data_IF_234979569352
#
_entry.id   IF_234979569352
#
_cell.length_a   1.000
_cell.length_b   1.000
_cell.length_c   1.000
_cell.angle_alpha   90.00
_cell.angle_beta   90.00
_cell.angle_gamma   90.00
#
_symmetry.space_group_name_H-M   'P 1'
#
loop_
_entity.id
_entity.type
_entity.pdbx_description
1 polymer ?
#
# COMPACT_ATOMS: atom_id res chain seq x y z
N UNK A 1 -10.36 18.06 -9.84
CA UNK A 1 -9.57 17.34 -9.69
C UNK A 1 -9.73 16.59 -7.99
N UNK A 2 -10.64 17.34 -7.04
CA UNK A 2 -10.50 16.57 -5.73
C UNK A 2 -11.89 15.46 -6.17
N UNK A 3 -12.54 15.54 -7.09
CA UNK A 3 -13.61 14.14 -6.69
C UNK A 3 -12.82 13.08 -7.27
N UNK A 4 -12.16 13.18 -9.09
CA UNK A 4 -10.67 12.46 -8.97
C UNK A 4 -10.19 11.79 -8.35
N UNK A 5 -9.22 12.42 -7.40
CA UNK A 5 -8.28 12.10 -5.96
C UNK A 5 -9.00 11.60 -4.89
N UNK A 6 -10.19 11.84 -4.48
CA UNK A 6 -10.82 11.07 -3.90
C UNK A 6 -11.54 9.63 -4.57
N UNK A 7 -12.07 9.53 -5.36
CA UNK A 7 -12.65 8.81 -5.98
C UNK A 7 -11.72 7.15 -6.50
N UNK A 8 -10.29 7.78 -6.86
CA UNK A 8 -9.32 6.82 -7.29
C UNK A 8 -8.53 6.67 -6.19
N UNK A 9 -8.25 7.85 -5.37
CA UNK A 9 -7.54 6.90 -4.08
C UNK A 9 -8.60 5.83 -3.38
N UNK A 10 -9.69 5.96 -3.08
CA UNK A 10 -10.51 5.23 -2.49
C UNK A 10 -10.51 3.38 -3.16
N UNK A 11 -10.50 3.96 -4.99
CA UNK A 11 -10.29 2.52 -5.33
C UNK A 11 -9.02 2.22 -4.83
N UNK A 12 -8.01 2.71 -4.82
CA UNK A 12 -6.80 2.11 -4.84
C UNK A 12 -6.76 1.75 -3.61
N UNK A 13 -7.17 2.20 -2.61
CA UNK A 13 -6.76 1.77 -0.95
C UNK A 13 -7.69 0.43 -1.31
N UNK A 14 -8.91 -0.08 -1.21
CA UNK A 14 -9.92 -1.20 -1.93
C UNK A 14 -9.01 -2.23 -2.30
N UNK A 15 -8.35 -2.37 -3.46
CA UNK A 15 -8.34 -2.56 -4.22
C UNK A 15 -6.55 -3.09 -3.54
N UNK A 16 -5.73 -3.11 -2.99
CA UNK A 16 -4.56 -3.11 -2.22
C UNK A 16 -5.03 -4.09 -0.94
N UNK A 17 -6.15 -3.63 -0.09
CA UNK A 17 -6.41 -3.89 0.56
C UNK A 17 -6.97 -5.37 0.60
N UNK A 18 -8.41 -5.55 -0.41
CA UNK A 18 -8.92 -6.94 -0.81
C UNK A 18 -7.68 -7.94 -1.23
N UNK A 19 -6.50 -7.36 -2.22
CA UNK A 19 -5.43 -8.34 -2.43
C UNK A 19 -5.34 -8.83 -0.97
N UNK A 20 -4.79 -8.11 -0.23
CA UNK A 20 -3.71 -8.08 1.23
C UNK A 20 -4.81 -9.00 2.26
N UNK A 21 -5.99 -9.12 2.12
CA UNK A 21 -6.54 -9.82 3.00
C UNK A 21 -7.28 -10.81 1.96
N UNK A 22 -6.79 -11.08 0.74
CA UNK A 22 -7.37 -12.28 0.04
C UNK A 22 -5.79 -13.57 0.61
N UNK A 23 -4.62 -12.79 0.14
CA UNK A 23 -3.50 -13.10 0.95
C UNK A 23 -3.36 -13.69 2.06
N UNK A 24 -3.71 -13.25 3.25
CA UNK A 24 -3.99 -13.98 4.71
C UNK A 24 -5.02 -14.93 4.43
N UNK A 25 -6.22 -14.64 3.95
CA UNK A 25 -7.31 -15.45 4.15
C UNK A 25 -6.91 -17.01 3.23
N UNK A 26 -6.48 -16.85 2.33
CA UNK A 26 -6.20 -18.08 0.98
C UNK A 26 -4.83 -18.56 1.76
N UNK A 27 -3.98 -17.97 3.08
CA UNK A 27 -2.78 -18.65 3.02
C UNK A 27 -1.85 -18.65 1.75
N UNK A 28 -2.23 -18.15 0.80
CA UNK A 28 -1.09 -18.19 -0.28
C UNK A 28 0.32 -17.42 0.73
N UNK A 29 1.57 -18.22 0.42
CA UNK A 29 2.77 -17.98 1.03
C UNK A 29 2.84 -16.57 0.79
N UNK A 30 3.43 -16.01 2.31
CA UNK A 30 3.60 -15.00 2.26
C UNK A 30 5.27 -13.62 1.44
N UNK A 31 4.35 -14.30 0.05
CA UNK A 31 4.92 -14.13 -1.13
C UNK A 31 5.24 -12.69 -1.28
N UNK A 32 6.34 -12.46 -1.09
CA UNK A 32 6.61 -10.70 -1.06
C UNK A 32 6.23 -10.24 -2.62
N UNK A 33 6.49 -11.47 -3.46
CA UNK A 33 6.03 -10.83 -4.95
C UNK A 33 4.55 -10.11 -5.06
N UNK A 34 3.89 -11.13 -4.46
CA UNK A 34 2.32 -11.27 -4.66
C UNK A 34 1.83 -9.63 -3.91
N UNK A 35 2.39 -9.68 -2.70
CA UNK A 35 1.89 -8.13 -2.04
C UNK A 35 2.51 -6.85 -2.97
N UNK A 36 3.63 -6.98 -3.64
CA UNK A 36 4.78 -6.16 -4.71
C UNK A 36 3.62 -6.02 -5.55
N UNK A 37 3.04 -7.22 -5.72
CA UNK A 37 1.65 -6.83 -7.40
C UNK A 37 0.51 -6.31 -7.12
N UNK A 38 -0.13 -6.50 -5.87
CA UNK A 38 -1.06 -5.98 -5.18
C UNK A 38 -0.54 -4.36 -5.09
N UNK A 39 0.36 -3.84 -4.52
CA UNK A 39 0.95 -2.49 -4.29
C UNK A 39 0.90 -2.42 -5.92
N UNK A 40 1.51 -2.73 -6.86
CA UNK A 40 1.63 -2.06 -8.23
C UNK A 40 0.57 -1.64 -9.01
N UNK A 41 -0.86 -2.96 -8.86
CA UNK A 41 -2.21 -2.63 -9.50
C UNK A 41 -2.89 -1.85 -8.43
N UNK A 42 -2.32 -1.82 -6.98
CA UNK A 42 -3.01 -0.05 -6.47
C UNK A 42 -2.95 0.94 -6.94
N UNK A 43 -1.58 0.92 -7.30
CA UNK A 43 -0.96 2.36 -7.59
C UNK A 43 -0.65 2.74 -8.96
N UNK A 44 -1.15 1.67 -9.67
CA UNK A 44 -1.98 1.85 -11.24
C UNK A 44 -2.85 3.01 -11.21
N UNK A 45 -3.64 3.07 -10.28
CA UNK A 45 -4.93 3.95 -9.74
C UNK A 45 -4.51 5.20 -10.19
N UNK A 46 -3.20 5.76 -9.44
CA UNK A 46 -2.61 6.96 -10.15
C UNK A 46 -2.64 7.46 -11.00
N UNK A 47 -2.25 6.79 -11.86
CA UNK A 47 -1.87 7.02 -13.28
C UNK A 47 -3.17 7.24 -14.51
N UNK A 48 -4.13 6.40 -13.89
CA UNK A 48 -5.37 6.29 -14.28
C UNK A 48 -6.20 7.73 -13.84
N UNK A 49 -6.21 8.30 -12.54
CA UNK A 49 -6.38 9.34 -12.31
C UNK A 49 -5.45 10.56 -12.68
N UNK A 50 -4.66 10.40 -12.84
CA UNK A 50 -4.12 11.75 -13.93
C UNK A 50 -4.28 12.04 -15.42
N UNK A 51 -4.25 10.57 -15.88
CA UNK A 51 -5.02 10.38 -17.19
C UNK A 51 -6.04 10.84 -17.60
N UNK A 52 -7.42 10.74 -16.64
CA UNK A 52 -8.87 10.56 -16.49
C UNK A 52 -9.04 12.34 -16.27
N UNK A 53 -8.46 12.54 -15.37
CA UNK A 53 -8.28 14.70 -15.26
C UNK A 53 -8.03 15.29 -16.83
N UNK A 54 -6.54 14.42 -16.72
CA UNK A 54 -6.05 15.19 -18.50
C UNK A 54 -6.93 15.30 -19.41
N UNK A 55 -7.83 13.94 -19.74
CA UNK A 55 -8.36 13.27 -20.89
C UNK A 55 -10.15 14.01 -20.54
N UNK A 56 -10.46 14.35 -19.54
CA UNK A 56 -11.62 14.89 -19.36
C UNK A 56 -11.87 16.15 -19.06
N UNK A 57 -11.08 16.71 -18.23
CA UNK A 57 -11.45 18.20 -17.24
C UNK A 57 -10.40 19.29 -18.31
N UNK A 58 -9.36 18.52 -18.66
CA UNK A 58 -8.22 19.90 -19.34
C UNK A 58 -8.26 19.53 -20.79
N UNK A 59 -9.21 18.55 -21.93
CA UNK A 59 -8.80 18.66 -23.14
C UNK A 59 -7.62 18.06 -23.82
N UNK A 60 -6.75 16.80 -22.75
CA UNK A 60 -5.91 15.65 -23.68
C UNK A 60 -4.69 16.43 -22.92
N UNK A 61 -3.82 17.70 -22.50
CA UNK A 61 -2.87 18.12 -22.02
C UNK A 61 -3.13 18.69 -20.84
N UNK A 62 -2.18 18.59 -20.10
CA UNK A 62 -1.63 18.23 -18.75
C UNK A 62 -0.10 19.05 -18.50
N UNK A 63 0.01 19.80 -17.40
CA UNK A 63 1.77 20.28 -17.64
C UNK A 63 1.61 19.37 -15.96
N UNK A 64 3.28 19.08 -16.02
CA UNK A 64 3.89 18.03 -14.46
C UNK A 64 3.23 18.26 -13.56
N UNK A 65 3.44 19.83 -12.72
CA UNK A 65 3.02 20.15 -11.79
C UNK A 65 1.46 19.53 -11.16
N UNK A 66 0.52 20.65 -12.22
CA UNK A 66 -0.82 19.83 -12.02
C UNK A 66 -0.97 18.54 -11.60
N UNK A 67 -0.78 17.45 -12.74
CA UNK A 67 -0.17 16.13 -12.88
C UNK A 67 0.07 15.21 -11.39
N UNK A 68 1.26 16.30 -10.80
CA UNK A 68 1.90 15.71 -9.70
C UNK A 68 1.10 15.80 -8.45
N UNK A 69 0.48 16.87 -8.37
CA UNK A 69 -0.15 17.20 -7.39
C UNK A 69 -1.86 16.42 -7.62
N UNK A 70 -2.43 16.06 -8.24
CA UNK A 70 -2.93 14.69 -8.46
C UNK A 70 -2.52 13.68 -8.26
N UNK A 71 -1.52 12.88 -8.63
CA UNK A 71 -1.20 11.85 -8.40
C UNK A 71 -0.86 11.78 -6.22
N UNK A 72 0.11 13.14 -6.37
CA UNK A 72 0.33 12.95 -5.10
C UNK A 72 -1.05 13.08 -3.76
N UNK A 73 -2.03 13.86 -4.53
CA UNK A 73 -3.10 13.44 -3.94
C UNK A 73 -4.28 12.20 -3.53
N UNK A 74 -3.50 11.42 -4.71
CA UNK A 74 -4.07 10.40 -4.91
C UNK A 74 -3.22 9.02 -3.89
N UNK A 75 -2.09 9.26 -4.04
CA UNK A 75 -1.33 8.84 -3.21
C UNK A 75 -1.44 8.82 -1.84
N UNK A 76 -1.80 9.84 -1.15
CA UNK A 76 -2.82 10.22 0.63
C UNK A 76 -3.03 9.83 0.93
N UNK A 77 -4.68 9.78 -0.17
CA UNK A 77 -6.09 9.38 -0.15
C UNK A 77 -5.71 7.82 0.09
N UNK A 78 -5.21 7.40 -0.84
CA UNK A 78 -5.25 5.41 -0.44
C UNK A 78 -4.29 4.79 0.58
N UNK A 79 -3.23 5.76 0.89
CA UNK A 79 -2.57 5.87 1.93
C UNK A 79 -3.78 5.70 3.56
N UNK A 80 -4.18 6.90 3.52
CA UNK A 80 -5.36 6.52 4.36
C UNK A 80 -6.19 5.69 4.72
N UNK A 81 -6.56 5.63 3.22
CA UNK A 81 -7.76 4.66 3.02
C UNK A 81 -7.41 3.06 3.89
N UNK A 82 -5.92 3.13 2.91
CA UNK A 82 -5.08 1.81 3.48
C UNK A 82 -5.17 1.22 4.73
N UNK A 83 -4.51 2.53 5.51
CA UNK A 83 -4.19 2.45 7.24
C UNK A 83 -5.96 2.63 8.16
N UNK A 84 -6.86 2.91 7.81
CA UNK A 84 -8.19 3.18 8.20
C UNK A 84 -8.57 1.43 7.78
N UNK A 85 -8.78 1.21 6.74
CA UNK A 85 -8.99 -0.47 6.49
C UNK A 85 -8.62 -1.55 7.38
N UNK A 86 -7.03 -1.05 7.20
CA UNK A 86 -5.74 -2.06 7.91
C UNK A 86 -6.42 -1.91 9.37
N UNK A 87 -6.64 -0.62 10.21
CA UNK A 87 -7.37 -0.78 11.50
C UNK A 87 -8.44 -1.04 11.95
N UNK A 88 -9.83 -1.35 10.40
CA UNK A 88 -10.65 -2.06 10.98
C UNK A 88 -10.40 -3.66 10.64
N UNK A 89 -9.91 -4.36 9.73
CA UNK A 89 -9.33 -5.41 9.84
C UNK A 89 -8.42 -6.27 11.03
N UNK A 90 -7.78 -5.20 11.83
CA UNK A 90 -6.82 -5.47 13.01
C UNK A 90 -8.35 -5.62 14.18
N UNK A 91 -9.12 -4.47 13.84
CA UNK A 91 -10.17 -4.37 15.12
C UNK A 91 -11.37 -5.88 14.74
N UNK A 92 -11.62 -6.36 13.71
CA UNK A 92 -12.33 -7.48 13.37
C UNK A 92 -11.92 -8.80 13.85
N UNK A 93 -10.28 -9.44 13.34
CA UNK A 93 -9.19 -9.94 13.69
C UNK A 93 -8.75 -9.79 15.35
N UNK A 94 -9.85 -9.22 16.35
CA UNK A 94 -8.70 -8.83 17.47
C UNK A 94 -7.62 -8.73 17.64
N UNK A 95 -6.74 -8.35 17.13
CA UNK A 95 -5.35 -7.92 16.87
C UNK A 95 -4.47 -9.26 16.74
N UNK A 96 -5.68 -10.33 16.17
CA UNK A 96 -4.59 -11.71 16.28
C UNK A 96 -3.59 -12.03 15.44
N UNK A 97 -3.34 -11.01 14.48
CA UNK A 97 -2.11 -10.58 13.38
C UNK A 97 -1.10 -10.73 13.62
N UNK A 98 -0.33 -10.01 14.93
CA UNK A 98 1.01 -9.97 15.51
C UNK A 98 1.21 -11.59 16.04
N UNK A 99 0.07 -12.07 16.89
CA UNK A 99 0.20 -13.22 17.36
C UNK A 99 0.70 -14.48 16.15
N UNK A 100 -0.03 -14.49 15.00
CA UNK A 100 -0.26 -15.52 13.98
C UNK A 100 1.16 -15.21 13.23
N UNK A 101 1.41 -14.03 13.09
CA UNK A 101 2.83 -13.36 12.42
C UNK A 101 4.15 -14.00 12.90
N UNK A 102 4.33 -13.73 14.56
CA UNK A 102 5.95 -13.80 15.83
C UNK A 102 6.17 -15.19 15.43
N UNK A 103 4.40 -15.87 15.46
CA UNK A 103 4.49 -17.71 15.36
C UNK A 103 4.96 -18.17 14.54
N UNK A 104 4.56 -17.98 13.01
CA UNK A 104 4.82 -18.25 11.64
C UNK A 104 6.79 -17.67 11.72
N UNK A 105 6.71 -16.76 11.51
CA UNK A 105 8.48 -16.15 11.79
C UNK A 105 9.62 -16.87 13.17
N UNK A 106 8.93 -17.07 14.13
CA UNK A 106 9.43 -18.23 14.85
C UNK A 106 9.60 -19.85 14.34
N UNK A 107 8.37 -20.24 13.92
CA UNK A 107 8.00 -21.42 13.65
C UNK A 107 9.29 -21.80 12.04
N UNK A 108 9.09 -20.87 11.33
CA UNK A 108 10.52 -20.84 10.14
C UNK A 108 11.98 -20.75 10.45
N UNK A 109 11.95 -19.63 11.32
CA UNK A 109 13.76 -19.89 11.90
C UNK A 109 13.49 -21.49 12.50
N UNK A 110 13.02 -21.89 13.17
CA UNK A 110 13.55 -22.70 14.25
C UNK A 110 13.38 -23.91 12.94
N UNK A 111 12.57 -24.21 11.91
CA UNK A 111 12.78 -24.87 10.90
C UNK A 111 14.26 -24.79 10.01
N UNK A 112 14.54 -23.45 9.74
CA UNK A 112 15.68 -23.24 9.23
C UNK A 112 17.07 -23.53 10.27
N UNK A 113 16.47 -24.60 11.43
CA UNK A 113 17.80 -24.63 12.34
C UNK A 113 18.32 -23.50 13.00
N UNK A 114 17.40 -22.17 13.18
CA UNK A 114 17.85 -21.06 14.68
C UNK A 114 17.38 -21.70 15.80
N UNK A 115 18.43 -21.73 16.50
CA UNK A 115 18.13 -22.62 18.09
C UNK A 115 19.58 -21.83 18.96
N UNK A 116 19.32 -22.06 20.06
CA UNK A 116 19.65 -21.49 21.37
C UNK A 116 19.53 -20.17 21.87
N UNK A 117 20.66 -19.27 21.94
CA UNK A 117 20.54 -18.17 22.18
C UNK A 117 20.20 -17.30 21.02
N UNK A 118 20.64 -17.38 19.75
CA UNK A 118 20.09 -16.51 18.78
C UNK A 118 18.30 -16.64 18.79
N UNK A 119 17.89 -17.93 19.01
CA UNK A 119 16.38 -18.34 18.73
C UNK A 119 15.95 -17.66 20.13
N UNK A 120 16.36 -16.88 21.21
CA UNK A 120 15.90 -16.71 22.17
C UNK A 120 15.87 -15.28 22.13
N UNK A 121 17.17 -14.36 21.32
CA UNK A 121 17.30 -13.19 20.92
C UNK A 121 15.77 -12.75 19.89
N UNK A 122 15.87 -13.68 19.07
CA UNK A 122 14.80 -13.43 18.17
C UNK A 122 13.43 -13.20 18.63
N UNK A 123 12.97 -14.49 19.20
CA UNK A 123 11.90 -14.27 20.65
C UNK A 123 11.46 -12.72 20.74
N UNK A 124 12.44 -12.57 21.65
CA UNK A 124 12.80 -11.21 22.58
C UNK A 124 12.58 -10.02 21.24
N UNK A 125 12.89 -9.89 20.33
CA UNK A 125 12.39 -8.78 19.52
C UNK A 125 11.52 -9.09 18.71
N UNK A 126 10.70 -10.21 18.34
CA UNK A 126 9.42 -10.42 18.03
C UNK A 126 8.54 -10.00 19.30
N UNK A 127 8.32 -10.37 20.29
CA UNK A 127 7.86 -9.97 21.38
C UNK A 127 8.21 -8.59 21.54
N UNK A 128 8.67 -7.88 21.41
CA UNK A 128 9.28 -6.54 21.55
C UNK A 128 8.28 -5.65 20.26
N UNK A 129 8.72 -6.28 19.49
CA UNK A 129 7.79 -5.69 18.06
C UNK A 129 6.49 -6.17 18.21
N UNK A 130 6.05 -6.83 18.72
CA UNK A 130 4.34 -7.20 18.94
C UNK A 130 4.05 -5.81 20.04
N UNK A 131 4.92 -5.36 21.50
CA UNK A 131 4.46 -4.64 22.19
C UNK A 131 4.22 -3.38 21.25
N UNK A 132 5.41 -2.82 20.47
CA UNK A 132 5.42 -1.43 19.35
C UNK A 132 3.91 -1.43 18.71
N UNK A 133 3.71 -3.15 18.60
CA UNK A 133 3.10 -2.56 17.01
C UNK A 133 1.28 -2.43 17.70
N UNK A 134 0.69 -2.93 19.18
CA UNK A 134 -0.02 -3.03 20.01
C UNK A 134 -0.49 -1.12 20.12
N UNK A 135 0.75 -0.47 19.73
CA UNK A 135 0.66 1.31 20.04
C UNK A 135 -0.09 1.56 18.53
N UNK A 136 -1.16 2.38 18.36
CA UNK A 136 -1.90 2.63 17.20
C UNK A 136 -1.28 3.79 17.02
N UNK A 137 -0.10 4.80 17.46
CA UNK A 137 0.44 5.93 16.97
C UNK A 137 1.67 5.25 16.45
N UNK A 138 2.10 4.18 16.79
CA UNK A 138 3.01 3.37 15.99
C UNK A 138 3.08 2.67 14.86
N UNK A 139 1.68 2.44 14.70
CA UNK A 139 1.61 1.24 14.04
C UNK A 139 1.26 2.13 12.35
N UNK A 140 0.18 2.93 12.81
CA UNK A 140 -0.36 3.75 11.66
C UNK A 140 0.25 4.72 11.14
N UNK A 141 1.68 5.02 11.31
CA UNK A 141 2.54 6.12 10.57
C UNK A 141 3.40 4.47 9.79
N UNK A 142 4.18 3.78 10.59
CA UNK A 142 4.62 2.29 10.40
C UNK A 142 4.20 1.72 8.72
N UNK A 143 2.35 1.48 8.62
CA UNK A 143 1.97 1.08 7.76
C UNK A 143 1.63 2.50 6.31
N UNK A 144 1.59 3.10 6.88
CA UNK A 144 1.42 4.80 5.96
C UNK A 144 2.72 4.84 5.04
N UNK A 145 3.87 4.64 5.70
CA UNK A 145 5.52 4.41 5.39
C UNK A 145 5.70 3.49 4.27
N UNK A 146 5.22 2.58 4.90
CA UNK A 146 5.05 1.35 3.68
C UNK A 146 4.64 1.45 2.05
N UNK A 147 3.52 2.27 2.29
CA UNK A 147 3.07 2.40 0.77
C UNK A 147 3.28 3.69 0.04
N UNK A 148 3.58 5.07 1.43
CA UNK A 148 3.61 6.15 0.89
C UNK A 148 4.73 6.27 -0.35
N UNK A 149 5.92 6.12 0.00
CA UNK A 149 6.95 6.12 -0.70
C UNK A 149 6.84 5.59 -2.10
N UNK A 150 6.44 4.71 -2.21
CA UNK A 150 6.12 3.98 -4.02
C UNK A 150 4.86 4.54 -4.32
N UNK A 151 3.96 4.99 -3.41
CA UNK A 151 2.78 6.04 -4.57
C UNK A 151 3.42 6.99 -5.07
N UNK A 152 4.57 7.58 -3.87
CA UNK A 152 5.34 8.69 -4.17
C UNK A 152 5.97 8.53 -5.76
N UNK A 153 6.56 7.89 -5.67
CA UNK A 153 7.36 7.45 -6.84
C UNK A 153 6.71 7.29 -8.29
N UNK A 154 5.57 6.37 -8.33
CA UNK A 154 4.49 6.21 -8.95
C UNK A 154 3.96 7.41 -9.32
N UNK A 155 3.50 8.57 -8.50
CA UNK A 155 2.99 9.62 -9.05
C UNK A 155 4.34 10.76 -9.73
N UNK A 156 5.14 10.45 -8.94
CA UNK A 156 6.51 11.33 -10.17
C UNK A 156 6.62 10.85 -11.54
N UNK A 157 6.68 9.30 -11.76
CA UNK A 157 6.79 8.72 -13.02
C UNK A 157 5.70 9.10 -14.04
N UNK A 158 4.65 8.54 -13.10
CA UNK A 158 3.03 9.08 -14.14
C UNK A 158 3.00 10.30 -14.23
N UNK A 159 3.20 11.33 -13.49
CA UNK A 159 3.27 12.94 -13.98
C UNK A 159 4.27 13.22 -15.34
N UNK A 160 5.82 12.42 -15.09
CA UNK A 160 6.31 12.89 -16.13
C UNK A 160 6.32 12.29 -17.44
N UNK A 161 5.36 11.26 -17.49
CA UNK A 161 4.90 10.28 -18.43
C UNK A 161 3.87 10.55 -19.40
N UNK A 162 2.39 11.26 -18.39
CA UNK A 162 1.16 11.83 -19.22
C UNK A 162 1.29 13.15 -19.24
N UNK A 163 2.56 13.99 -18.48
CA UNK A 163 2.59 15.18 -19.42
C UNK A 163 2.71 14.99 -20.85
N UNK A 164 3.24 14.21 -21.38
CA UNK A 164 3.64 13.98 -23.14
C UNK A 164 2.12 13.62 -23.04
N UNK A 165 1.66 14.50 -24.24
CA UNK A 165 0.27 14.08 -24.77
C UNK A 165 0.65 12.93 -25.67
N UNK A 166 1.47 12.48 -26.40
CA UNK A 166 1.89 11.11 -27.73
C UNK A 166 1.47 10.23 -26.14
N UNK A 167 1.74 10.22 -25.01
CA UNK A 167 1.65 9.10 -24.38
C UNK A 167 0.16 8.78 -23.60
N UNK A 168 -0.21 7.59 -24.45
CA UNK A 168 -1.33 7.10 -23.82
C UNK A 168 -2.77 8.47 -24.86
N UNK A 169 -2.89 8.66 -25.66
CA UNK A 169 -3.40 9.99 -26.19
C UNK A 169 -5.21 9.51 -25.89
N UNK A 170 -6.07 10.75 -25.69
CA UNK A 170 -7.21 10.89 -25.34
C UNK A 170 -8.01 9.89 -27.05
N UNK A 171 -8.84 8.79 -26.65
CA UNK A 171 -9.49 8.76 -27.72
C UNK A 171 -9.99 10.01 -28.72
N UNK A 172 -10.50 9.91 -29.73
CA UNK A 172 -11.14 10.77 -30.05
C UNK A 172 -12.75 10.52 -30.26
#
# INVERSE_FOLDING_TARGET
>A
MQRTIVTYGLISGVIIILGMIATIVFSAQHSLWLGYLIMLVGLSAILLAIKSHRDKVLGGVIKFWPAFLIGLGVAVVAGIAYVAIWEAYLAITHYRFMDEYTASILASKKAEGLSGAAYAKLAAEMAEMKKSYANPLYRMPMTFIEIFPVGLLVALVSAALVRNPRFLPAKA
#
